data_IF_544733524436
#
_entry.id   IF_544733524436
#
_cell.length_a   1.000
_cell.length_b   1.000
_cell.length_c   1.000
_cell.angle_alpha   90.00
_cell.angle_beta   90.00
_cell.angle_gamma   90.00
#
_symmetry.space_group_name_H-M   'P 1'
#
loop_
_entity.id
_entity.type
_entity.pdbx_description
1 polymer ?
#
# COMPACT_ATOMS: atom_id res chain seq x y z
N UNK A 1 0.87 -32.61 28.76
CA UNK A 1 1.65 -32.60 27.28
C UNK A 1 0.14 -31.95 26.47
N UNK A 2 0.51 -30.78 26.06
CA UNK A 2 -0.30 -29.96 24.73
C UNK A 2 0.02 -30.91 23.55
N UNK A 3 -0.45 -31.63 22.88
CA UNK A 3 -0.33 -32.06 21.62
C UNK A 3 -0.25 -30.94 20.75
N UNK A 4 0.55 -30.21 20.52
CA UNK A 4 0.54 -29.15 19.17
C UNK A 4 0.26 -30.35 18.39
N UNK A 5 -1.57 -29.91 17.92
CA UNK A 5 -2.07 -30.76 16.51
C UNK A 5 -0.82 -29.72 15.54
N UNK A 6 -0.32 -30.44 14.39
CA UNK A 6 0.49 -29.53 13.79
C UNK A 6 -0.89 -29.14 12.94
N UNK A 7 -0.85 -27.57 12.35
CA UNK A 7 -1.80 -27.40 11.19
C UNK A 7 -1.70 -28.39 10.05
N UNK A 8 -2.34 -28.36 9.05
CA UNK A 8 -2.70 -29.60 8.03
C UNK A 8 -1.88 -28.97 6.87
N UNK A 9 -0.83 -29.58 5.95
CA UNK A 9 -0.13 -29.15 5.28
C UNK A 9 -1.35 -28.67 3.80
N UNK A 10 -1.36 -27.46 3.56
CA UNK A 10 -2.24 -26.74 2.35
C UNK A 10 -1.63 -27.61 0.69
N UNK A 11 -2.34 -27.75 -0.02
CA UNK A 11 -1.87 -27.74 -1.53
C UNK A 11 -1.65 -26.28 -1.88
N UNK A 12 -0.96 -26.71 -3.34
CA UNK A 12 -0.60 -25.46 -4.10
C UNK A 12 -2.03 -25.00 -4.55
N UNK A 13 -3.10 -25.73 -4.75
CA UNK A 13 -4.55 -24.57 -5.34
C UNK A 13 -5.09 -24.05 -3.93
N UNK A 14 -5.29 -25.31 -2.68
CA UNK A 14 -5.52 -24.23 -1.88
C UNK A 14 -5.07 -23.17 -0.98
N UNK A 15 -3.73 -22.77 -1.09
CA UNK A 15 -2.45 -21.64 -0.95
C UNK A 15 -3.34 -20.56 -2.13
N UNK A 16 -3.45 -21.27 -3.34
CA UNK A 16 -3.94 -20.12 -4.42
C UNK A 16 -5.26 -19.34 -4.30
N UNK A 17 -6.47 -20.30 -3.54
CA UNK A 17 -7.52 -19.94 -3.46
C UNK A 17 -7.20 -19.06 -2.29
N UNK A 18 -7.05 -18.87 -1.50
CA UNK A 18 -6.84 -18.83 0.01
C UNK A 18 -6.30 -17.23 -0.11
N UNK A 19 -5.21 -17.36 -0.92
CA UNK A 19 -4.60 -15.93 -1.58
C UNK A 19 -4.96 -15.03 -2.50
N UNK A 20 -6.27 -15.58 -3.30
CA UNK A 20 -6.28 -14.79 -4.35
C UNK A 20 -7.19 -13.36 -4.29
N UNK A 21 -7.50 -13.63 -3.37
CA UNK A 21 -8.45 -11.97 -2.56
C UNK A 21 -7.39 -10.75 -2.81
N UNK A 22 -6.40 -11.26 -2.52
CA UNK A 22 -5.19 -9.98 -2.64
C UNK A 22 -4.99 -9.52 -3.88
N UNK A 23 -5.32 -10.15 -4.93
CA UNK A 23 -5.25 -9.79 -6.51
C UNK A 23 -6.87 -8.91 -6.43
N UNK A 24 -7.30 -9.07 -6.23
CA UNK A 24 -8.61 -8.10 -5.78
C UNK A 24 -8.38 -6.63 -5.11
N UNK A 25 -7.91 -7.01 -3.80
CA UNK A 25 -7.89 -6.22 -2.94
C UNK A 25 -6.83 -4.56 -3.43
N UNK A 26 -5.60 -5.15 -4.35
CA UNK A 26 -4.63 -4.61 -4.94
C UNK A 26 -4.73 -3.72 -6.08
N UNK A 27 -6.19 -4.23 -6.91
CA UNK A 27 -7.34 -3.62 -7.52
C UNK A 27 -7.03 -2.03 -7.22
N UNK A 28 -7.83 -2.67 -5.99
CA UNK A 28 -8.74 -0.73 -5.17
C UNK A 28 -7.07 0.22 -5.02
N UNK A 29 -6.40 -0.21 -4.26
CA UNK A 29 -4.75 0.47 -3.98
C UNK A 29 -4.46 0.91 -5.15
N UNK A 30 -3.96 -0.28 -6.27
CA UNK A 30 -3.72 0.58 -7.37
C UNK A 30 -3.75 1.28 -8.48
N UNK A 31 -5.60 1.70 -8.52
CA UNK A 31 -6.09 2.59 -9.28
C UNK A 31 -6.42 3.51 -8.64
N UNK A 32 -6.67 3.75 -7.11
CA UNK A 32 -6.69 4.72 -6.11
C UNK A 32 -4.69 5.10 -6.48
N UNK A 33 -4.10 5.05 -6.05
CA UNK A 33 -2.97 5.31 -6.24
C UNK A 33 -2.19 6.03 -7.59
N UNK A 34 -3.12 5.67 -8.83
CA UNK A 34 -2.80 6.10 -10.19
C UNK A 34 -3.87 7.10 -10.76
N UNK A 35 -4.84 7.38 -9.85
CA UNK A 35 -5.96 8.16 -10.80
C UNK A 35 -6.74 8.74 -9.67
N UNK A 36 -6.57 8.88 -8.22
CA UNK A 36 -6.82 9.68 -7.76
C UNK A 36 -6.81 10.98 -7.38
N UNK A 37 -5.16 11.30 -7.55
CA UNK A 37 -5.38 12.56 -7.44
C UNK A 37 -5.43 13.60 -8.85
N UNK A 38 -5.57 12.56 -10.40
CA UNK A 38 -5.83 12.69 -11.58
C UNK A 38 -7.32 13.15 -11.12
N UNK A 39 -8.43 12.54 -10.43
CA UNK A 39 -9.65 12.60 -10.20
C UNK A 39 -10.20 13.83 -9.50
N UNK A 40 -9.36 14.05 -8.84
CA UNK A 40 -9.29 15.53 -7.77
C UNK A 40 -8.95 16.43 -8.86
N UNK A 41 -8.00 16.34 -9.20
CA UNK A 41 -7.61 17.92 -10.48
C UNK A 41 -8.79 17.49 -11.43
N UNK A 42 -8.78 16.95 -11.63
CA UNK A 42 -10.28 16.79 -12.85
C UNK A 42 -11.54 17.58 -12.49
N UNK A 43 -11.93 17.56 -11.25
CA UNK A 43 -12.72 18.15 -10.15
C UNK A 43 -12.21 19.41 -9.89
N UNK A 44 -11.55 20.09 -10.35
CA UNK A 44 -11.15 21.10 -9.57
C UNK A 44 -10.51 21.01 -8.56
N UNK A 45 -9.22 19.83 -7.84
CA UNK A 45 -8.61 20.69 -7.02
C UNK A 45 -7.20 21.43 -7.34
N UNK A 46 -6.76 22.13 -6.60
CA UNK A 46 -5.62 22.98 -6.53
C UNK A 46 -4.73 22.44 -6.19
N UNK A 47 -3.31 22.24 -6.42
CA UNK A 47 -2.39 21.47 -6.12
C UNK A 47 -1.98 21.34 -4.97
N UNK A 48 -2.00 22.24 -3.99
CA UNK A 48 -1.59 22.46 -2.82
C UNK A 48 -2.96 21.51 -1.88
N UNK A 49 -3.90 21.25 -2.13
CA UNK A 49 -4.81 20.94 -1.77
C UNK A 49 -5.05 19.31 -1.71
N UNK A 50 -4.23 18.68 -2.88
CA UNK A 50 -4.05 17.19 -3.13
C UNK A 50 -3.65 16.42 -1.96
N UNK A 51 -2.75 16.80 -1.04
CA UNK A 51 -2.16 16.31 -0.01
C UNK A 51 -2.89 16.00 0.78
N UNK A 52 -3.70 17.40 1.13
CA UNK A 52 -5.01 17.41 2.50
C UNK A 52 -6.12 16.25 2.13
N UNK A 53 -6.65 16.24 0.66
CA UNK A 53 -7.21 15.28 -0.08
C UNK A 53 -7.17 13.77 0.66
N UNK A 54 -5.23 13.39 0.10
CA UNK A 54 -5.18 12.17 0.38
C UNK A 54 -4.57 11.33 1.75
N UNK A 55 -5.34 12.57 2.75
CA UNK A 55 -5.52 12.03 4.21
C UNK A 55 -6.26 11.10 4.34
N UNK A 56 -7.62 10.80 3.50
CA UNK A 56 -7.98 9.81 4.06
C UNK A 56 -7.73 8.25 4.22
N UNK A 57 -6.44 7.49 3.31
CA UNK A 57 -5.60 6.53 3.70
C UNK A 57 -4.63 6.34 4.92
N UNK A 58 -4.13 7.32 5.77
CA UNK A 58 -3.44 7.25 6.50
C UNK A 58 -4.72 7.46 7.82
N UNK A 59 -5.25 7.69 7.74
CA UNK A 59 -6.26 8.38 8.71
C UNK A 59 -6.97 7.31 9.19
N UNK A 60 -7.84 6.46 8.15
CA UNK A 60 -8.39 5.36 7.96
C UNK A 60 -7.19 4.16 8.19
N UNK A 61 -6.31 4.05 7.99
CA UNK A 61 -5.49 2.80 8.48
C UNK A 61 -5.08 3.12 9.50
N UNK A 62 -4.98 4.23 10.30
CA UNK A 62 -4.58 4.37 11.75
C UNK A 62 -6.09 3.97 12.57
N UNK A 63 -7.35 4.34 12.25
CA UNK A 63 -7.89 4.09 12.91
C UNK A 63 -8.97 2.72 12.97
N UNK A 64 -8.86 2.57 11.57
CA UNK A 64 -10.27 1.23 10.92
C UNK A 64 -9.18 -0.13 11.26
N UNK A 65 -8.07 -0.06 11.07
CA UNK A 65 -6.75 -1.44 11.09
C UNK A 65 -6.80 -2.23 12.50
N UNK A 66 -6.63 -1.38 13.63
CA UNK A 66 -6.78 -1.83 14.85
C UNK A 66 -8.15 -2.12 15.11
N UNK A 67 -9.15 -1.55 14.76
CA UNK A 67 -10.72 -1.70 15.24
C UNK A 67 -11.10 -2.94 14.45
N UNK A 68 -10.71 -2.89 13.80
CA UNK A 68 -11.02 -4.25 12.48
C UNK A 68 -9.81 -6.20 12.66
N UNK A 69 -9.04 -5.28 13.06
CA UNK A 69 -7.86 -6.57 13.90
C UNK A 69 -8.69 -6.96 15.13
N UNK A 70 -8.79 -6.11 16.03
CA UNK A 70 -9.91 -6.46 17.31
C UNK A 70 -10.92 -7.38 16.86
N UNK A 71 -11.83 -6.92 16.44
CA UNK A 71 -13.39 -7.12 15.82
C UNK A 71 -12.99 -8.50 15.16
N UNK A 72 -12.44 -8.84 14.25
CA UNK A 72 -11.84 -10.08 13.59
C UNK A 72 -11.00 -11.17 14.64
N UNK A 73 -10.65 -10.45 15.46
CA UNK A 73 -9.77 -11.74 16.44
C UNK A 73 -10.93 -12.13 17.27
N UNK A 74 -11.57 -11.41 17.40
CA UNK A 74 -13.02 -11.65 18.34
C UNK A 74 -14.12 -12.13 17.91
N UNK A 75 -14.38 -12.50 17.03
CA UNK A 75 -15.33 -12.96 16.24
C UNK A 75 -15.17 -14.59 16.10
N UNK A 76 -16.63 -15.29 15.90
CA UNK A 76 -16.43 -16.63 15.46
C UNK A 76 -18.22 -16.94 15.08
N UNK A 77 -18.00 -16.77 13.79
CA UNK A 77 -19.53 -17.50 13.02
C UNK A 77 -19.66 -18.64 12.69
N UNK A 78 -20.37 -19.94 13.03
CA UNK A 78 -20.22 -21.04 12.35
C UNK A 78 -20.26 -21.49 10.96
N UNK A 79 -21.21 -20.79 10.29
CA UNK A 79 -20.88 -20.55 8.98
C UNK A 79 -20.05 -20.16 8.23
N UNK A 80 -19.67 -18.47 8.32
CA UNK A 80 -18.80 -17.12 8.41
C UNK A 80 -17.28 -17.48 8.53
N UNK A 81 -17.36 -18.23 9.67
CA UNK A 81 -15.74 -18.18 10.39
C UNK A 81 -15.47 -16.94 11.45
N UNK A 82 -14.34 -17.08 11.37
CA UNK A 82 -13.28 -15.43 12.19
C UNK A 82 -13.30 -14.59 11.11
N UNK A 83 -12.40 -14.23 10.06
CA UNK A 83 -11.75 -13.30 9.03
C UNK A 83 -12.96 -13.60 7.94
N UNK A 84 -13.76 -14.10 7.61
CA UNK A 84 -14.43 -13.89 6.72
C UNK A 84 -15.21 -13.08 5.96
N UNK A 85 -16.45 -12.91 7.19
CA UNK A 85 -17.43 -11.39 7.21
C UNK A 85 -17.12 -10.60 6.94
N UNK A 86 -15.66 -9.76 7.55
CA UNK A 86 -14.47 -8.79 7.46
C UNK A 86 -14.32 -8.92 5.72
N UNK A 87 -14.10 -10.11 5.29
CA UNK A 87 -13.47 -9.87 3.93
C UNK A 87 -14.34 -9.47 2.90
N UNK A 88 -15.47 -10.48 3.10
CA UNK A 88 -17.03 -10.11 2.20
C UNK A 88 -17.60 -8.55 2.42
N UNK A 89 -18.03 -8.18 3.51
CA UNK A 89 -18.27 -6.90 3.79
C UNK A 89 -17.77 -5.77 3.47
N UNK A 90 -15.74 -6.09 3.52
CA UNK A 90 -15.20 -5.05 3.21
C UNK A 90 -14.76 -4.97 1.67
N UNK A 91 -14.96 -5.90 0.89
CA UNK A 91 -15.28 -6.24 -0.69
C UNK A 91 -16.34 -5.22 -1.04
N UNK A 92 -17.31 -6.20 -0.45
CA UNK A 92 -18.57 -5.22 -1.06
C UNK A 92 -18.48 -3.31 -0.82
N UNK A 93 -18.42 -2.98 0.18
CA UNK A 93 -18.12 -1.53 0.39
C UNK A 93 -17.11 -0.98 -0.34
N UNK A 94 -16.00 -1.63 -0.22
CA UNK A 94 -14.76 -1.13 -1.08
C UNK A 94 -15.30 -0.74 -2.47
N UNK A 95 -15.98 -2.08 -3.31
CA UNK A 95 -16.33 -2.22 -4.95
C UNK A 95 -17.40 -0.91 -4.79
N UNK A 96 -18.67 -0.84 -4.48
CA UNK A 96 -19.28 0.11 -4.18
C UNK A 96 -18.71 1.71 -3.96
N UNK A 97 -17.86 1.75 -3.53
CA UNK A 97 -17.01 3.22 -3.14
C UNK A 97 -15.91 3.38 -4.68
N UNK A 98 -15.90 2.17 -5.15
CA UNK A 98 -15.21 2.09 -6.71
C UNK A 98 -15.87 2.70 -7.19
N UNK A 99 -17.47 2.21 -7.83
CA UNK A 99 -18.35 2.44 -8.46
C UNK A 99 -18.75 3.74 -8.60
N UNK A 100 -18.57 4.49 -7.32
CA UNK A 100 -19.58 5.44 -6.63
C UNK A 100 -17.84 7.18 -7.05
N UNK A 101 -16.63 6.42 -6.83
CA UNK A 101 -15.86 7.25 -6.87
C UNK A 101 -15.52 8.16 -8.93
N UNK A 102 -15.58 7.35 -9.55
CA UNK A 102 -15.71 7.99 -11.01
C UNK A 102 -17.37 8.62 -11.79
N UNK A 103 -17.92 8.56 -10.60
CA UNK A 103 -19.46 8.94 -10.68
C UNK A 103 -19.45 10.11 -9.70
N UNK A 104 -18.40 10.97 -9.36
CA UNK A 104 -18.55 12.39 -8.23
C UNK A 104 -18.52 13.20 -9.46
N UNK A 105 -19.30 14.08 -9.07
CA UNK A 105 -19.82 15.30 -9.91
C UNK A 105 -18.91 16.28 -9.18
N UNK A 106 -18.65 16.47 -8.06
CA UNK A 106 -17.75 17.65 -7.06
C UNK A 106 -16.83 16.87 -6.10
N UNK A 107 -15.92 17.89 -6.23
CA UNK A 107 -14.59 17.38 -5.36
C UNK A 107 -15.03 16.78 -3.71
N UNK A 108 -15.56 17.53 -3.43
CA UNK A 108 -16.23 16.92 -1.95
C UNK A 108 -16.70 15.19 -1.79
N UNK A 109 -17.72 14.90 -2.73
CA UNK A 109 -18.04 14.19 -3.12
C UNK A 109 -17.12 13.15 -3.05
N UNK A 110 -15.94 13.23 -4.23
CA UNK A 110 -14.86 12.33 -4.72
C UNK A 110 -14.02 12.01 -3.10
N UNK A 111 -13.91 13.39 -2.52
CA UNK A 111 -13.34 13.29 -1.17
C UNK A 111 -13.41 12.16 -0.33
N UNK A 112 -14.93 12.77 -0.15
CA UNK A 112 -16.24 11.76 0.96
C UNK A 112 -16.25 9.94 0.10
N UNK A 113 -15.93 9.61 -1.17
CA UNK A 113 -15.98 8.55 -1.82
C UNK A 113 -14.51 7.87 -1.04
N UNK A 114 -13.53 8.50 -1.42
CA UNK A 114 -12.30 8.30 -0.90
C UNK A 114 -12.35 7.71 0.45
N UNK A 115 -12.65 8.41 1.53
CA UNK A 115 -12.79 7.98 2.88
C UNK A 115 -13.48 6.89 3.11
N UNK A 116 -14.44 6.34 2.66
CA UNK A 116 -15.05 5.04 1.96
C UNK A 116 -14.44 3.60 2.06
N UNK A 117 -13.94 4.21 0.54
CA UNK A 117 -13.03 3.34 -0.46
C UNK A 117 -11.54 2.83 0.61
N UNK A 118 -10.84 3.73 1.34
CA UNK A 118 -10.10 3.11 2.14
C UNK A 118 -10.31 2.52 3.27
N UNK A 119 -11.21 2.78 3.99
CA UNK A 119 -11.67 2.13 5.37
C UNK A 119 -12.35 1.17 4.76
N UNK A 120 -12.96 1.00 3.67
CA UNK A 120 -13.66 -0.44 3.33
C UNK A 120 -12.63 -1.26 2.55
N UNK A 121 -11.32 -0.90 2.50
CA UNK A 121 -10.27 -1.60 1.67
C UNK A 121 -9.65 -2.23 2.84
N UNK A 122 -9.24 -1.11 3.98
CA UNK A 122 -8.52 -1.77 5.42
C UNK A 122 -9.58 -2.75 6.06
N UNK A 123 -11.13 -2.67 5.61
CA UNK A 123 -12.21 -3.93 6.54
C UNK A 123 -11.70 -5.23 6.05
N UNK A 124 -11.16 -4.78 4.39
CA UNK A 124 -10.69 -6.20 4.09
C UNK A 124 -9.24 -6.95 3.96
N UNK A 125 -8.79 -5.65 4.27
CA UNK A 125 -6.96 -6.18 4.19
C UNK A 125 -6.73 -6.37 5.69
N UNK A 126 -6.60 -6.05 6.47
CA UNK A 126 -6.15 -6.66 7.64
C UNK A 126 -6.96 -7.88 8.72
N UNK A 127 -7.77 -8.39 8.47
CA UNK A 127 -8.38 -9.67 8.93
C UNK A 127 -7.62 -10.13 7.80
N UNK A 128 -7.47 -10.23 6.49
CA UNK A 128 -6.55 -11.23 5.30
C UNK A 128 -5.25 -11.22 5.62
N UNK A 129 -4.67 -10.47 5.93
CA UNK A 129 -3.41 -10.31 6.34
C UNK A 129 -3.04 -11.44 7.52
N UNK A 130 -4.02 -11.52 8.61
CA UNK A 130 -3.55 -12.17 9.97
C UNK A 130 -4.35 -13.61 9.12
N UNK A 131 -5.12 -13.82 8.26
CA UNK A 131 -5.34 -15.19 7.26
C UNK A 131 -4.93 -16.38 7.23
N UNK A 132 -3.31 -15.57 6.59
CA UNK A 132 -2.13 -17.11 6.46
C UNK A 132 -1.68 -17.28 7.63
N UNK A 133 -1.75 -16.56 8.88
CA UNK A 133 -0.82 -16.98 10.17
C UNK A 133 -1.75 -17.84 10.45
N UNK A 134 -3.44 -17.43 10.59
CA UNK A 134 -4.15 -18.49 11.60
C UNK A 134 -4.50 -19.86 10.72
N UNK A 135 -4.31 -19.91 9.18
CA UNK A 135 -4.38 -20.87 7.95
C UNK A 135 -3.02 -22.20 8.21
N UNK A 136 -1.81 -21.48 8.14
CA UNK A 136 -1.11 -21.81 7.98
C UNK A 136 0.23 -22.02 9.47
N UNK A 137 0.30 -23.44 9.26
CA UNK A 137 1.69 -23.56 10.05
C UNK A 137 2.90 -23.49 9.69
N UNK A 138 4.20 -23.14 11.02
CA UNK A 138 5.40 -22.37 10.52
C UNK A 138 6.18 -22.72 9.03
N UNK A 139 5.64 -24.02 8.91
CA UNK A 139 6.70 -24.71 7.61
C UNK A 139 6.20 -23.93 6.29
N UNK A 140 4.77 -23.76 6.27
CA UNK A 140 4.17 -23.18 5.01
C UNK A 140 3.73 -21.39 4.77
N UNK A 141 3.91 -20.91 6.35
CA UNK A 141 3.71 -19.14 6.27
C UNK A 141 4.76 -18.81 5.26
N UNK A 142 5.84 -19.22 4.90
CA UNK A 142 6.30 -18.67 3.71
C UNK A 142 5.77 -18.48 2.27
N UNK A 143 5.53 -19.99 2.25
CA UNK A 143 4.90 -19.97 0.76
C UNK A 143 3.12 -19.31 0.95
N UNK A 144 2.50 -19.52 1.58
CA UNK A 144 1.79 -18.59 1.76
C UNK A 144 1.98 -16.97 1.30
N UNK A 145 2.85 -16.35 2.34
CA UNK A 145 3.22 -14.78 2.07
C UNK A 145 3.89 -14.66 0.83
N UNK A 146 4.46 -15.68 0.54
CA UNK A 146 4.83 -15.46 -1.00
C UNK A 146 3.90 -15.48 -2.17
N UNK A 147 2.86 -16.22 -1.55
CA UNK A 147 1.57 -16.49 -2.84
C UNK A 147 0.92 -15.03 -2.82
N UNK A 148 0.52 -14.73 -1.57
CA UNK A 148 0.22 -13.21 -1.79
C UNK A 148 0.97 -11.66 -1.89
N UNK A 149 2.23 -11.99 -1.90
CA UNK A 149 3.25 -10.66 -2.71
C UNK A 149 2.86 -11.28 -4.54
N UNK A 150 3.12 -12.46 -4.50
CA UNK A 150 2.43 -12.65 -6.08
C UNK A 150 1.40 -12.18 -6.34
N UNK A 151 0.27 -12.52 -6.01
CA UNK A 151 -1.39 -11.28 -5.97
C UNK A 151 -1.23 -10.07 -6.22
N UNK A 152 -0.51 -9.55 -5.00
CA UNK A 152 -0.29 -8.04 -4.89
C UNK A 152 0.13 -7.50 -6.31
N UNK A 153 1.51 -7.97 -6.64
CA UNK A 153 2.48 -7.53 -7.35
C UNK A 153 1.70 -7.65 -8.94
N UNK A 154 0.57 -8.70 -9.38
CA UNK A 154 0.09 -8.65 -10.60
C UNK A 154 -1.15 -8.42 -10.82
N UNK A 155 -1.68 -8.23 -9.18
CA UNK A 155 -2.72 -7.14 -9.15
C UNK A 155 -2.92 -5.73 -9.68
N UNK A 156 -1.49 -4.90 -9.28
CA UNK A 156 -1.16 -3.93 -9.18
C UNK A 156 -0.59 -3.24 -10.76
N UNK A 157 0.08 -4.46 -11.36
CA UNK A 157 0.38 -3.97 -12.61
C UNK A 157 -1.06 -3.51 -13.33
N UNK A 158 -1.46 -5.14 -13.49
CA UNK A 158 -3.08 -4.75 -14.47
C UNK A 158 -3.85 -3.91 -14.25
N UNK A 159 -3.93 -3.58 -12.79
CA UNK A 159 -4.70 -2.23 -12.30
C UNK A 159 -4.16 -1.09 -12.77
N UNK A 160 -3.23 -1.10 -12.93
CA UNK A 160 -2.26 0.37 -13.18
C UNK A 160 -2.51 0.50 -14.55
N UNK A 161 -2.51 -0.76 -15.30
CA UNK A 161 -2.46 -0.50 -16.91
C UNK A 161 -4.27 -0.03 -17.31
N UNK A 162 -4.99 -0.36 -16.92
CA UNK A 162 -6.20 0.01 -16.97
C UNK A 162 -6.99 0.65 -17.98
N UNK A 163 -7.00 2.04 -17.87
CA UNK A 163 -7.20 3.18 -17.88
C UNK A 163 -6.17 3.39 -19.80
N UNK A 164 -4.93 3.11 -19.96
CA UNK A 164 -4.67 2.75 -21.34
C UNK A 164 -4.29 1.68 -21.58
N UNK A 165 -4.96 0.42 -21.16
CA UNK A 165 -5.76 -0.48 -22.05
C UNK A 165 -7.12 -0.06 -22.98
N UNK A 166 -8.25 0.55 -21.78
CA UNK A 166 -9.17 0.90 -22.36
C UNK A 166 -8.98 2.10 -23.42
N UNK A 167 -7.95 2.65 -23.02
CA UNK A 167 -8.12 3.80 -24.37
C UNK A 167 -7.24 3.42 -25.26
N UNK A 168 -6.01 2.98 -25.40
CA UNK A 168 -5.52 2.29 -26.67
C UNK A 168 -5.89 0.73 -27.01
N UNK A 169 -6.36 -0.05 -26.58
CA UNK A 169 -6.84 -1.30 -26.63
C UNK A 169 -8.65 -0.82 -27.37
N UNK A 170 -8.71 -0.57 -26.59
CA UNK A 170 -10.49 -0.70 -27.07
C UNK A 170 -11.20 0.74 -27.35
N UNK A 171 -10.31 1.80 -27.34
CA UNK A 171 -10.53 3.18 -28.09
C UNK A 171 -11.62 3.64 -27.16
N UNK A 172 -11.47 3.85 -26.08
CA UNK A 172 -12.14 4.38 -24.85
C UNK A 172 -11.58 5.85 -24.91
N UNK A 173 -12.80 7.04 -24.58
CA UNK A 173 -12.66 8.27 -24.56
C UNK A 173 -11.95 8.46 -23.41
N UNK A 174 -10.77 8.94 -23.27
CA UNK A 174 -9.88 9.93 -22.39
C UNK A 174 -9.65 11.13 -22.00
N UNK A 175 -10.58 11.76 -22.77
CA UNK A 175 -10.79 13.50 -22.97
C UNK A 175 -11.78 13.69 -21.60
N UNK A 176 -12.33 14.46 -20.90
CA UNK A 176 -13.45 14.66 -20.16
C UNK A 176 -14.10 15.34 -20.89
N UNK A 177 -15.40 15.07 -20.72
CA UNK A 177 -16.73 15.81 -21.02
C UNK A 177 -17.59 16.78 -20.16
N UNK A 178 -17.69 18.11 -20.33
CA UNK A 178 -18.34 18.92 -19.31
C UNK A 178 -17.73 18.83 -18.13
N UNK A 179 -16.57 18.73 -17.55
CA UNK A 179 -15.82 18.97 -16.36
C UNK A 179 -16.28 17.13 -15.75
N UNK A 180 -16.63 16.10 -16.54
CA UNK A 180 -16.58 15.01 -15.84
C UNK A 180 -15.15 14.18 -15.70
N UNK A 181 -15.45 12.87 -15.28
CA UNK A 181 -13.92 12.40 -15.40
C UNK A 181 -13.70 11.03 -16.35
N UNK A 182 -12.53 11.17 -17.15
CA UNK A 182 -13.03 10.22 -18.33
C UNK A 182 -13.07 8.91 -17.99
N UNK A 183 -13.72 8.39 -19.15
CA UNK A 183 -14.22 7.34 -19.43
C UNK A 183 -13.46 6.02 -19.24
N UNK A 184 -12.21 6.30 -19.61
CA UNK A 184 -10.64 5.37 -19.09
C UNK A 184 -10.74 4.99 -17.76
N UNK A 185 -10.87 6.15 -16.97
CA UNK A 185 -10.92 6.11 -15.98
C UNK A 185 -11.97 5.37 -15.41
N UNK A 186 -13.15 5.64 -15.71
CA UNK A 186 -14.83 5.26 -14.90
C UNK A 186 -14.70 3.78 -15.14
N UNK A 187 -14.52 3.25 -16.39
CA UNK A 187 -14.43 1.61 -16.58
C UNK A 187 -13.02 0.84 -15.83
N UNK A 188 -12.19 1.91 -15.82
CA UNK A 188 -10.91 1.20 -14.71
C UNK A 188 -11.69 1.02 -13.70
N UNK A 189 -11.76 1.68 -12.87
CA UNK A 189 -12.92 1.59 -11.59
C UNK A 189 -13.56 0.71 -11.63
N UNK A 190 -14.96 0.47 -12.60
CA UNK A 190 -15.68 -0.20 -12.78
C UNK A 190 -15.12 -1.74 -12.53
N UNK A 191 -14.15 -2.16 -13.65
CA UNK A 191 -14.00 -3.16 -14.14
C UNK A 191 -13.08 -3.91 -12.28
N UNK A 192 -12.23 -2.79 -11.93
CA UNK A 192 -11.46 -3.12 -10.58
C UNK A 192 -12.39 -3.13 -9.66
N UNK A 193 -13.60 -2.49 -9.32
CA UNK A 193 -14.65 -2.79 -8.06
C UNK A 193 -15.32 -4.33 -8.58
N UNK A 194 -15.58 -5.03 -10.16
CA UNK A 194 -16.12 -6.15 -10.18
C UNK A 194 -15.21 -6.98 -9.63
N UNK A 195 -13.51 -6.97 -10.26
CA UNK A 195 -12.67 -7.89 -10.12
C UNK A 195 -12.19 -7.79 -8.48
N UNK A 196 -12.19 -6.82 -8.13
CA UNK A 196 -12.32 -6.61 -6.52
C UNK A 196 -12.98 -8.01 -5.46
N UNK A 197 -14.48 -7.40 -5.74
CA UNK A 197 -15.41 -8.20 -5.34
C UNK A 197 -15.37 -10.09 -5.57
N UNK A 198 -15.35 -10.02 -6.92
CA UNK A 198 -15.36 -11.28 -7.62
C UNK A 198 -13.67 -12.26 -6.97
N UNK A 199 -12.86 -11.32 -6.85
CA UNK A 199 -11.64 -12.10 -6.09
C UNK A 199 -11.76 -12.50 -4.72
N UNK A 200 -12.10 -11.22 -3.64
CA UNK A 200 -12.42 -12.32 -2.42
C UNK A 200 -13.70 -12.80 -2.37
N UNK A 201 -14.66 -12.65 -2.93
CA UNK A 201 -15.95 -13.76 -2.53
C UNK A 201 -15.61 -15.12 -3.37
N UNK A 202 -14.31 -15.69 -4.41
CA UNK A 202 -13.64 -16.56 -4.83
C UNK A 202 -12.92 -16.80 -3.20
N UNK A 203 -11.99 -16.30 -2.72
CA UNK A 203 -11.21 -16.67 -1.64
C UNK A 203 -12.28 -16.98 -0.09
N UNK A 204 -13.29 -16.07 -0.55
CA UNK A 204 -14.27 -16.47 0.88
C UNK A 204 -15.42 -17.68 0.84
N UNK A 205 -15.80 -18.01 -0.44
CA UNK A 205 -16.49 -19.30 -0.76
C UNK A 205 -15.60 -20.89 -0.94
N UNK A 206 -14.35 -20.44 -1.40
CA UNK A 206 -13.29 -21.91 -1.78
C UNK A 206 -12.33 -22.18 -0.45
N UNK A 207 -12.33 -20.97 0.59
CA UNK A 207 -11.71 -21.31 2.29
C UNK A 207 -12.75 -21.88 2.95
N UNK A 208 -12.38 -22.38 3.72
CA UNK A 208 -13.27 -22.86 5.21
C UNK A 208 -12.40 -22.43 6.18
N UNK A 209 -12.83 -21.82 7.33
CA UNK A 209 -11.74 -21.43 8.90
C UNK A 209 -12.67 -22.69 9.63
N UNK A 210 -11.66 -23.47 10.30
CA UNK A 210 -11.94 -24.07 11.46
C UNK A 210 -12.57 -23.50 12.92
N UNK A 211 -12.71 -24.06 13.49
CA UNK A 211 -13.21 -23.21 15.05
C UNK A 211 -12.22 -22.81 16.00
N UNK A 212 -12.18 -21.78 16.51
CA UNK A 212 -10.80 -21.97 17.80
C UNK A 212 -11.26 -23.45 18.37
N UNK A 213 -9.74 -23.66 18.51
CA UNK A 213 -9.54 -24.76 19.76
C UNK A 213 -10.37 -25.08 20.68
N UNK A 214 -10.11 -24.30 21.31
CA UNK A 214 -10.18 -23.83 23.01
C UNK A 214 -11.51 -22.55 22.92
N UNK A 215 -12.75 -22.78 22.57
CA UNK A 215 -13.97 -21.80 22.30
C UNK A 215 -14.29 -20.50 23.98
N UNK A 216 -13.63 -21.67 25.21
CA UNK A 216 -14.01 -21.07 26.33
C UNK A 216 -13.00 -20.24 26.44
N UNK A 217 -11.81 -20.55 26.28
CA UNK A 217 -10.70 -19.37 25.84
C UNK A 217 -10.97 -18.39 25.27
N UNK A 218 -11.35 -18.72 24.03
CA UNK A 218 -12.05 -17.68 23.14
C UNK A 218 -12.80 -16.92 23.65
N UNK A 219 -13.82 -16.78 24.31
CA UNK A 219 -15.46 -16.41 24.73
C UNK A 219 -14.44 -15.82 25.93
N UNK A 220 -13.50 -15.83 27.11
CA UNK A 220 -12.78 -15.79 28.19
C UNK A 220 -12.05 -14.18 27.09
N UNK A 221 -11.60 -14.44 26.45
CA UNK A 221 -10.15 -13.36 25.33
C UNK A 221 -11.22 -12.04 24.69
N UNK A 222 -12.62 -12.38 24.23
CA UNK A 222 -13.64 -11.48 24.42
C UNK A 222 -14.05 -10.21 25.25
N UNK A 223 -13.92 -10.40 26.56
CA UNK A 223 -13.99 -9.53 27.88
C UNK A 223 -12.91 -8.75 27.83
N UNK A 224 -12.02 -8.23 26.86
CA UNK A 224 -10.80 -7.40 27.79
C UNK A 224 -11.05 -6.22 26.75
N UNK A 225 -12.23 -5.81 25.94
CA UNK A 225 -12.19 -4.90 25.13
C UNK A 225 -11.54 -4.34 24.48
N UNK A 226 -12.26 -3.19 23.62
CA UNK A 226 -11.05 -2.74 22.44
C UNK A 226 -9.97 -1.16 22.98
N UNK A 227 -11.20 -0.46 24.08
CA UNK A 227 -10.30 0.02 24.56
C UNK A 227 -9.05 -0.37 25.71
N UNK A 228 -8.79 -1.73 26.41
CA UNK A 228 -7.23 -2.33 26.29
C UNK A 228 -6.62 -2.30 25.51
N UNK A 229 -6.83 -3.24 24.22
CA UNK A 229 -6.21 -3.53 23.29
C UNK A 229 -5.52 -1.88 22.86
N UNK A 230 -6.48 -1.49 22.27
CA UNK A 230 -5.75 0.37 22.05
C UNK A 230 -5.11 0.87 22.91
N UNK A 231 -4.79 1.32 24.39
CA UNK A 231 -4.13 1.37 25.14
C UNK A 231 -2.93 0.49 25.38
N UNK A 232 -2.99 -0.92 25.29
CA UNK A 232 -1.98 -1.71 25.18
C UNK A 232 -1.31 -1.14 23.87
N UNK A 233 -1.58 -1.20 22.88
CA UNK A 233 -0.80 -0.73 21.74
C UNK A 233 0.13 0.80 21.85
N UNK A 234 -0.91 2.20 22.30
CA UNK A 234 -0.17 3.26 22.52
C UNK A 234 0.96 3.33 24.08
N UNK A 235 0.59 1.89 24.83
CA UNK A 235 1.60 2.05 25.99
C UNK A 235 3.15 1.63 25.28
N UNK A 236 2.96 1.08 24.36
CA UNK A 236 4.35 0.48 23.40
C UNK A 236 5.06 1.32 22.58
N UNK A 237 4.94 2.83 22.80
CA UNK A 237 5.74 3.43 22.20
C UNK A 237 6.51 4.18 23.31
N UNK A 238 6.50 3.72 24.61
CA UNK A 238 7.62 3.94 25.69
C UNK A 238 8.37 2.75 26.30
N UNK A 239 8.62 1.79 25.07
CA UNK A 239 9.39 0.40 25.23
C UNK A 239 10.11 -0.21 24.39
N UNK A 240 9.98 0.69 22.97
CA UNK A 240 10.76 0.35 21.75
C UNK A 240 11.70 -0.09 21.82
N UNK A 241 12.12 -1.12 21.29
CA UNK A 241 13.97 -1.24 21.15
C UNK A 241 14.19 -0.14 20.21
N UNK A 242 15.79 -0.38 20.56
CA UNK A 242 16.51 0.44 19.76
C UNK A 242 16.41 0.68 18.32
N UNK A 243 16.86 -0.57 17.74
CA UNK A 243 16.39 -0.81 16.43
C UNK A 243 15.37 -0.23 15.99
N UNK A 244 14.49 -0.59 16.46
CA UNK A 244 12.69 -0.27 16.27
C UNK A 244 13.04 1.52 15.99
N UNK A 245 13.25 1.69 17.24
CA UNK A 245 13.39 3.79 16.93
C UNK A 245 14.35 4.30 16.02
N UNK A 246 15.31 3.71 15.07
CA UNK A 246 15.95 3.85 14.36
C UNK A 246 15.43 3.48 13.05
N UNK A 247 14.95 2.81 13.10
CA UNK A 247 13.62 2.69 11.48
C UNK A 247 12.53 3.59 11.58
N UNK A 248 12.22 3.83 12.71
CA UNK A 248 10.94 4.67 12.59
C UNK A 248 11.72 6.22 11.88
N UNK A 249 12.86 6.43 12.00
CA UNK A 249 13.59 7.63 11.31
C UNK A 249 13.83 7.40 9.63
N UNK A 250 14.09 6.33 9.32
CA UNK A 250 14.13 5.73 8.14
C UNK A 250 12.78 5.58 7.21
N UNK A 251 11.80 4.94 8.21
CA UNK A 251 10.43 4.94 7.89
C UNK A 251 9.83 6.39 7.29
N UNK A 252 10.27 7.47 8.18
CA UNK A 252 9.06 8.51 8.22
C UNK A 252 10.09 9.14 6.87
N UNK A 253 11.51 9.34 6.13
CA UNK A 253 11.58 10.11 5.23
C UNK A 253 11.20 8.78 4.18
N UNK A 254 11.29 7.73 3.87
CA UNK A 254 10.90 7.08 2.78
C UNK A 254 9.06 7.05 2.69
N UNK A 255 8.62 7.31 3.79
CA UNK A 255 6.88 7.34 3.50
C UNK A 255 6.80 8.82 3.15
N UNK A 256 7.18 9.33 3.38
CA UNK A 256 6.95 11.30 3.08
C UNK A 256 7.45 11.11 1.20
N UNK A 257 8.64 10.45 0.65
CA UNK A 257 8.81 10.29 -0.46
C UNK A 257 7.84 8.94 -1.21
N UNK A 258 7.47 8.54 -0.32
CA UNK A 258 6.43 7.66 -1.63
C UNK A 258 4.87 8.33 -1.51
N UNK A 259 4.87 9.13 -0.43
CA UNK A 259 3.57 9.84 -0.82
C UNK A 259 3.55 11.30 -1.70
N UNK A 260 4.34 11.89 -1.83
CA UNK A 260 4.79 12.49 -2.63
C UNK A 260 4.93 12.42 -3.90
N UNK A 261 5.38 10.61 -4.26
CA UNK A 261 5.41 10.48 -5.76
C UNK A 261 3.91 9.60 -5.87
N UNK A 262 2.98 9.01 -4.86
CA UNK A 262 1.36 8.92 -5.46
C UNK A 262 0.71 10.45 -5.65
N UNK A 263 1.18 10.98 -4.79
CA UNK A 263 0.03 12.23 -4.98
C UNK A 263 0.40 13.43 -6.23
N UNK A 264 1.69 13.46 -6.75
CA UNK A 264 2.00 14.51 -7.28
C UNK A 264 2.56 14.13 -8.67
N UNK A 265 2.80 12.99 -8.88
CA UNK A 265 3.38 12.40 -10.08
C UNK A 265 2.67 12.68 -11.24
N UNK A 266 1.32 12.24 -11.37
CA UNK A 266 0.47 13.23 -12.43
C UNK A 266 0.49 14.76 -12.97
N UNK A 267 0.71 15.12 -11.95
CA UNK A 267 0.54 16.57 -12.20
C UNK A 267 1.97 16.97 -12.38
N UNK A 268 2.96 16.32 -11.56
CA UNK A 268 4.13 16.43 -12.41
C UNK A 268 4.32 16.27 -13.35
N UNK A 269 3.88 14.97 -14.56
CA UNK A 269 4.29 14.76 -15.96
C UNK A 269 3.86 15.65 -16.63
N UNK A 270 2.28 16.02 -16.54
CA UNK A 270 1.62 16.58 -17.32
C UNK A 270 2.65 18.26 -17.58
N UNK A 271 2.58 18.87 -16.52
CA UNK A 271 3.48 19.77 -16.69
C UNK A 271 4.92 19.65 -17.70
N UNK A 272 5.83 18.95 -16.53
CA UNK A 272 7.00 18.47 -16.98
C UNK A 272 7.38 18.04 -18.52
N UNK A 273 6.37 17.09 -19.06
CA UNK A 273 6.54 16.29 -20.36
C UNK A 273 5.21 16.83 -21.05
N UNK A 274 3.87 16.97 -20.86
CA UNK A 274 3.35 17.64 -21.66
C UNK A 274 3.06 18.95 -21.63
N UNK A 275 4.02 19.61 -20.86
CA UNK A 275 3.36 21.24 -20.77
C UNK A 275 1.97 22.26 -20.30
N UNK A 276 1.34 21.46 -19.58
CA UNK A 276 0.31 21.74 -19.26
C UNK A 276 -0.07 21.75 -17.64
N UNK A 277 -0.63 22.21 -17.19
CA UNK A 277 -1.00 21.98 -15.84
C UNK A 277 -2.72 22.42 -15.87
N UNK A 278 -3.32 22.69 -16.91
CA UNK A 278 -4.74 22.24 -17.26
C UNK A 278 -5.56 20.57 -17.15
N UNK A 279 -6.23 20.05 -16.01
CA UNK A 279 -6.51 19.21 -15.68
C UNK A 279 -7.78 18.55 -16.81
N UNK A 280 -7.94 19.53 -17.68
CA UNK A 280 -9.24 19.41 -18.31
C UNK A 280 -8.60 18.73 -19.66
N UNK A 281 -7.79 18.80 -20.04
CA UNK A 281 -6.85 18.99 -21.34
C UNK A 281 -6.73 17.65 -21.63
N UNK A 282 -6.67 16.89 -22.73
CA UNK A 282 -6.87 15.97 -23.22
C UNK A 282 -5.19 15.27 -22.83
N UNK A 283 -3.97 16.26 -22.53
CA UNK A 283 -2.60 16.31 -22.30
C UNK A 283 -2.67 15.82 -21.06
N UNK A 284 -3.04 16.39 -20.30
CA UNK A 284 -3.19 16.44 -18.41
C UNK A 284 -3.85 14.58 -18.36
N UNK A 285 -4.93 14.24 -19.01
CA UNK A 285 -5.08 12.80 -18.66
C UNK A 285 -4.61 12.04 -19.83
N UNK A 286 -3.66 12.19 -20.83
CA UNK A 286 -2.46 11.34 -21.40
C UNK A 286 -1.48 11.43 -20.24
N UNK A 287 -1.00 11.99 -19.63
CA UNK A 287 -0.52 12.03 -18.68
C UNK A 287 -0.60 10.90 -17.23
N UNK A 288 -1.96 11.08 -16.90
CA UNK A 288 -2.56 10.11 -16.02
C UNK A 288 -2.17 8.40 -16.57
N UNK A 289 -2.49 8.35 -17.91
CA UNK A 289 -2.55 7.07 -18.49
C UNK A 289 -1.28 6.53 -18.18
N UNK A 290 0.16 7.42 -18.62
CA UNK A 290 1.46 7.44 -18.71
C UNK A 290 1.87 6.99 -17.53
N UNK A 291 1.31 7.87 -16.50
CA UNK A 291 1.92 7.72 -14.82
C UNK A 291 1.69 6.12 -14.45
N UNK A 292 0.08 5.45 -15.25
CA UNK A 292 -0.54 4.46 -15.00
C UNK A 292 0.67 2.98 -15.52
N UNK A 293 1.01 3.00 -16.44
CA UNK A 293 1.74 2.24 -17.10
C UNK A 293 3.15 2.45 -16.02
N UNK A 294 3.79 3.92 -15.59
CA UNK A 294 4.66 3.64 -15.01
C UNK A 294 4.41 3.21 -13.27
N UNK A 295 3.64 3.16 -13.01
CA UNK A 295 3.11 2.73 -11.66
C UNK A 295 3.42 1.12 -11.90
N UNK A 296 2.59 1.13 -12.92
CA UNK A 296 2.75 -0.92 -13.85
C UNK A 296 4.39 -1.51 -13.72
N UNK A 297 5.30 -0.63 -14.12
CA UNK A 297 6.58 -0.72 -14.37
C UNK A 297 7.01 -1.02 -13.11
N UNK A 298 7.17 0.05 -12.16
CA UNK A 298 7.64 -0.17 -10.58
C UNK A 298 6.86 -1.08 -10.08
N UNK A 299 5.91 -1.54 -10.28
CA UNK A 299 5.12 -2.80 -9.28
C UNK A 299 5.85 -3.72 -9.87
N UNK A 300 5.87 -4.55 -11.21
CA UNK A 300 6.08 -5.25 -12.06
C UNK A 300 7.35 -5.96 -11.74
N UNK A 301 8.37 -4.12 -11.31
CA UNK A 301 10.18 -4.75 -10.94
C UNK A 301 9.97 -5.31 -9.77
N UNK A 302 9.48 -4.19 -8.71
CA UNK A 302 8.77 -4.83 -7.08
C UNK A 302 8.73 -6.06 -6.96
N UNK A 303 8.24 -6.51 -7.37
CA UNK A 303 7.31 -8.11 -7.63
C UNK A 303 8.20 -8.83 -7.68
N UNK A 304 9.60 -8.64 -8.76
CA UNK A 304 10.77 -9.59 -8.99
C UNK A 304 11.91 -9.41 -8.43
N UNK A 305 12.02 -8.00 -8.15
CA UNK A 305 13.29 -7.50 -7.31
C UNK A 305 12.88 -8.07 -5.55
N UNK A 306 11.81 -8.82 -4.85
CA UNK A 306 11.49 -8.97 -4.01
C UNK A 306 12.02 -10.55 -3.43
N UNK A 307 12.14 -11.12 -5.03
CA UNK A 307 12.68 -12.43 -4.27
C UNK A 307 14.51 -12.46 -4.76
N UNK A 308 15.50 -11.41 -5.48
CA UNK A 308 16.28 -11.18 -5.53
C UNK A 308 16.88 -10.36 -3.96
N UNK A 309 15.86 -9.72 -3.27
CA UNK A 309 16.97 -8.74 -2.37
C UNK A 309 17.44 -9.69 -1.43
N UNK A 310 17.04 -10.58 -1.04
CA UNK A 310 16.94 -11.61 0.05
C UNK A 310 18.52 -12.15 -0.22
N UNK A 311 18.68 -12.70 -1.31
CA UNK A 311 19.82 -13.42 -1.58
C UNK A 311 21.15 -12.38 -1.67
N UNK A 312 21.11 -11.07 -2.21
CA UNK A 312 22.23 -9.92 -1.86
C UNK A 312 22.13 -9.84 -0.37
N UNK A 313 21.17 -9.80 0.41
CA UNK A 313 21.44 -9.61 1.96
C UNK A 313 22.34 -10.78 3.15
N UNK A 314 22.17 -12.04 2.11
CA UNK A 314 22.81 -12.95 2.61
C UNK A 314 24.05 -12.71 2.92
N UNK A 315 24.91 -12.33 1.55
CA UNK A 315 25.76 -12.03 1.08
C UNK A 315 26.47 -10.92 1.85
N UNK A 316 26.09 -9.62 2.16
CA UNK A 316 26.32 -8.25 2.75
C UNK A 316 25.51 -7.91 4.06
N UNK A 317 24.30 -7.63 4.16
CA UNK A 317 23.94 -7.21 5.00
C UNK A 317 22.75 -6.43 4.48
N UNK A 318 21.46 -7.17 5.63
CA UNK A 318 20.39 -6.07 5.11
C UNK A 318 20.14 -4.79 5.23
N UNK A 319 20.68 -4.06 5.73
CA UNK A 319 20.85 -2.73 6.16
C UNK A 319 21.78 -2.12 5.00
N UNK A 320 22.95 -2.78 4.39
CA UNK A 320 23.37 -2.40 3.26
C UNK A 320 22.56 -2.16 2.10
N UNK A 321 22.19 -3.20 1.88
CA UNK A 321 20.73 -3.74 0.53
C UNK A 321 19.94 -2.76 0.85
N UNK A 322 19.21 -2.30 2.12
CA UNK A 322 17.80 -1.41 2.20
C UNK A 322 18.72 0.16 2.02
N UNK A 323 19.73 0.44 2.32
CA UNK A 323 20.41 1.61 2.22
C UNK A 323 20.55 1.97 0.41
N UNK A 324 21.14 1.05 -0.31
CA UNK A 324 21.77 0.76 -1.95
C UNK A 324 20.03 1.00 -2.42
N UNK A 325 19.35 0.22 -2.30
CA UNK A 325 17.69 0.67 -2.80
C UNK A 325 17.21 1.83 -2.33
N UNK A 326 17.12 2.26 -1.23
CA UNK A 326 16.62 3.65 -1.37
C UNK A 326 16.96 4.81 -1.63
N UNK A 327 18.88 4.64 -1.86
CA UNK A 327 19.52 5.72 -3.04
C UNK A 327 19.34 5.69 -4.08
N UNK A 328 18.90 4.20 -4.62
CA UNK A 328 18.58 3.68 -6.15
C UNK A 328 17.26 4.99 -6.60
N UNK A 329 16.03 4.15 -5.31
CA UNK A 329 14.92 4.94 -6.16
C UNK A 329 14.86 6.78 -5.59
N UNK A 330 15.50 7.02 -4.80
CA UNK A 330 15.30 8.38 -4.42
C UNK A 330 15.90 9.11 -5.57
N UNK A 331 17.22 8.47 -5.99
CA UNK A 331 17.94 9.31 -7.71
C UNK A 331 17.00 9.15 -8.31
N UNK A 332 16.36 7.90 -9.03
CA UNK A 332 15.27 7.55 -9.83
C UNK A 332 14.16 8.54 -9.51
N UNK A 333 13.70 8.98 -8.31
CA UNK A 333 12.57 10.30 -8.33
C UNK A 333 13.06 11.31 -8.73
N UNK A 334 14.54 11.84 -8.23
CA UNK A 334 15.24 12.96 -8.55
C UNK A 334 14.95 13.26 -9.88
N UNK A 335 15.68 12.24 -10.80
CA UNK A 335 15.79 12.19 -12.15
C UNK A 335 14.61 12.25 -13.00
N UNK A 336 13.40 12.30 -12.66
CA UNK A 336 12.51 12.82 -13.17
C UNK A 336 12.01 14.07 -13.80
N UNK A 337 12.20 14.88 -12.93
CA UNK A 337 13.02 16.34 -12.94
C UNK A 337 13.40 16.77 -14.20
N UNK A 338 14.49 16.03 -14.72
CA UNK A 338 15.05 15.87 -15.77
C UNK A 338 14.87 15.93 -17.60
N UNK A 339 14.16 14.80 -16.69
CA UNK A 339 13.66 13.71 -18.19
C UNK A 339 11.93 14.50 -18.82
N UNK A 340 11.96 14.90 -19.84
CA UNK A 340 11.00 15.51 -20.31
C UNK A 340 10.72 14.51 -21.89
N UNK A 341 11.09 13.64 -22.24
CA UNK A 341 10.39 12.64 -23.04
C UNK A 341 10.02 11.38 -22.40
N UNK A 342 8.87 11.36 -22.66
CA UNK A 342 7.66 10.02 -21.55
C UNK A 342 8.62 8.74 -21.84
N UNK A 343 9.05 8.35 -23.17
CA UNK A 343 9.74 6.87 -22.81
C UNK A 343 10.53 6.63 -21.96
N UNK A 344 11.39 7.64 -21.98
CA UNK A 344 12.46 7.74 -20.82
C UNK A 344 12.12 7.58 -19.18
N UNK A 345 11.25 8.09 -18.98
CA UNK A 345 10.38 8.18 -17.70
C UNK A 345 10.07 6.74 -16.85
N UNK A 346 10.17 5.59 -18.15
CA UNK A 346 10.19 3.95 -17.49
C UNK A 346 11.33 3.91 -17.13
N UNK A 347 12.25 4.04 -17.13
CA UNK A 347 13.51 3.83 -16.40
C UNK A 347 14.04 4.28 -14.71
N UNK A 348 13.37 5.17 -14.55
CA UNK A 348 13.70 5.66 -13.05
C UNK A 348 12.71 4.89 -12.41
N UNK A 349 11.70 4.31 -12.93
CA UNK A 349 10.27 3.66 -12.47
C UNK A 349 10.84 2.40 -11.81
N UNK A 350 12.20 1.36 -12.69
CA UNK A 350 12.84 0.61 -12.55
C UNK A 350 13.72 0.56 -11.07
N UNK A 351 14.13 1.70 -10.97
CA UNK A 351 14.82 2.13 -9.35
C UNK A 351 13.91 2.31 -8.61
N UNK A 352 12.80 2.88 -8.69
CA UNK A 352 11.57 3.15 -7.63
C UNK A 352 10.99 1.48 -7.32
N UNK A 353 10.87 0.65 -7.78
CA UNK A 353 10.73 -0.69 -7.70
C UNK A 353 11.38 -1.74 -7.18
N UNK A 354 12.56 -1.00 -7.07
CA UNK A 354 13.67 -1.85 -6.41
C UNK A 354 13.69 -1.25 -4.98
N UNK A 355 13.63 -0.17 -4.76
CA UNK A 355 13.46 0.85 -3.52
C UNK A 355 12.33 0.26 -3.22
N UNK A 356 11.02 -0.15 -3.81
CA UNK A 356 9.81 -0.24 -2.99
C UNK A 356 9.77 -1.98 -2.80
N UNK A 357 10.09 -2.95 -3.51
CA UNK A 357 10.39 -4.02 -2.75
C UNK A 357 11.43 -4.13 -1.60
N UNK A 358 12.41 -3.19 -1.47
CA UNK A 358 13.08 -3.35 -0.39
C UNK A 358 12.41 -2.83 0.67
N UNK A 359 11.58 -1.91 0.51
CA UNK A 359 10.94 -0.92 1.48
C UNK A 359 9.98 -2.03 1.72
N UNK A 360 9.61 -3.01 1.35
CA UNK A 360 8.04 -4.09 2.00
C UNK A 360 8.69 -4.87 2.46
N UNK A 361 10.57 -5.67 2.13
CA UNK A 361 10.80 -6.25 2.69
C UNK A 361 12.10 -6.43 3.65
N UNK A 362 13.11 -5.53 3.95
CA UNK A 362 14.23 -5.42 4.57
C UNK A 362 13.68 -4.62 5.99
N UNK A 363 12.99 -3.29 6.18
CA UNK A 363 12.81 -3.11 7.49
C UNK A 363 11.94 -3.87 8.28
N UNK A 364 10.84 -5.20 8.12
CA UNK A 364 10.53 -6.14 8.69
C UNK A 364 11.40 -7.37 8.99
N UNK A 365 12.12 -7.29 8.49
CA UNK A 365 13.52 -8.60 8.24
C UNK A 365 13.97 -7.70 9.31
N UNK A 366 14.92 -6.59 9.86
CA UNK A 366 15.29 -5.99 10.79
C UNK A 366 15.30 -6.38 11.88
N UNK A 367 13.69 -5.53 11.87
CA UNK A 367 12.92 -5.46 12.77
C UNK A 367 12.72 -6.78 13.69
N UNK A 368 12.41 -7.71 13.23
CA UNK A 368 11.79 -9.04 13.21
C UNK A 368 12.72 -9.77 14.01
N UNK A 369 14.39 -9.60 13.81
CA UNK A 369 15.88 -9.88 14.18
C UNK A 369 16.12 -9.17 15.64
N UNK A 370 15.25 -8.38 15.61
CA UNK A 370 15.42 -7.95 16.69
C UNK A 370 14.59 -7.50 18.08
N UNK A 371 13.17 -8.52 17.83
CA UNK A 371 12.01 -8.36 18.47
C UNK A 371 12.14 -10.21 19.21
N UNK A 372 11.86 -9.79 20.23
CA UNK A 372 11.51 -10.86 21.20
C UNK A 372 10.10 -11.72 20.99
N UNK A 373 10.31 -12.66 20.26
CA UNK A 373 9.44 -13.83 19.27
C UNK A 373 7.69 -13.71 20.21
N UNK A 374 8.03 -13.44 21.83
CA UNK A 374 6.32 -13.73 22.12
C UNK A 374 5.39 -12.34 22.35
N UNK A 375 6.54 -11.00 21.79
CA UNK A 375 5.73 -9.89 20.79
C UNK A 375 5.93 -9.43 19.89
N UNK A 376 6.05 -10.50 19.15
CA UNK A 376 6.55 -9.68 17.79
C UNK A 376 4.98 -8.89 16.82
N UNK A 377 3.62 -9.52 17.02
CA UNK A 377 2.51 -9.03 16.54
C UNK A 377 2.66 -7.86 17.08
N UNK A 378 2.34 -7.68 18.69
CA UNK A 378 2.26 -6.41 19.34
C UNK A 378 3.47 -4.98 18.44
N UNK A 379 5.10 -5.77 18.20
CA UNK A 379 5.53 -4.40 18.27
C UNK A 379 5.38 -4.19 16.76
N UNK A 380 5.04 -5.04 15.82
CA UNK A 380 4.76 -5.35 14.46
C UNK A 380 3.35 -3.92 14.19
N UNK A 381 2.18 -3.98 14.90
CA UNK A 381 1.17 -3.34 15.07
C UNK A 381 1.89 -1.72 15.82
N UNK A 382 2.86 -1.89 16.45
CA UNK A 382 3.20 -0.80 16.96
C UNK A 382 4.15 0.21 15.83
N UNK A 383 5.05 -1.14 15.18
CA UNK A 383 5.87 -0.06 13.95
C UNK A 383 4.59 0.30 12.15
N UNK A 384 3.57 -0.29 12.50
CA UNK A 384 2.44 0.64 11.87
C UNK A 384 2.45 1.91 11.33
N UNK A 385 2.42 2.25 12.96
CA UNK A 385 2.46 3.81 13.25
C UNK A 385 3.45 4.58 12.59
N UNK A 386 4.77 4.42 12.21
CA UNK A 386 5.82 4.77 11.32
C UNK A 386 6.07 4.52 9.96
N UNK A 387 4.97 3.81 9.65
CA UNK A 387 3.92 3.95 8.04
C UNK A 387 3.22 5.26 8.14
N UNK A 388 2.01 5.65 8.96
CA UNK A 388 0.88 6.35 8.80
C UNK A 388 1.47 7.76 9.28
N UNK A 389 1.80 7.35 10.61
CA UNK A 389 2.49 9.01 10.77
C UNK A 389 3.19 9.55 9.89
N UNK A 390 4.15 9.53 9.46
CA UNK A 390 5.15 9.98 8.05
C UNK A 390 3.78 10.77 6.77
N UNK A 391 2.75 9.75 6.54
CA UNK A 391 1.95 9.99 5.47
C UNK A 391 0.80 11.37 5.73
N UNK A 392 0.39 10.79 7.17
CA UNK A 392 -0.48 11.96 7.89
C UNK A 392 0.41 13.32 7.51
N UNK A 393 1.87 13.37 8.05
CA UNK A 393 2.63 14.47 8.10
C UNK A 393 3.17 15.08 6.54
N UNK A 394 2.57 14.09 5.56
CA UNK A 394 2.83 14.50 4.12
C UNK A 394 1.77 15.36 4.03
N UNK A 395 0.90 14.63 4.33
CA UNK A 395 -0.78 15.05 3.89
C UNK A 395 -0.91 16.77 4.19
N UNK A 396 -0.37 17.51 5.33
CA UNK A 396 -0.48 18.13 6.15
C UNK A 396 0.58 19.59 5.32
N UNK A 397 1.83 19.01 5.32
CA UNK A 397 3.06 19.67 4.96
C UNK A 397 3.16 19.65 3.33
N UNK A 398 2.86 18.56 2.05
CA UNK A 398 3.84 18.57 0.87
C UNK A 398 2.75 19.78 0.26
N UNK A 399 1.57 20.13 0.91
CA UNK A 399 0.75 20.88 0.00
C UNK A 399 1.28 22.39 -0.04
N UNK A 400 1.80 22.87 1.34
CA UNK A 400 2.26 24.20 1.83
C UNK A 400 3.70 24.08 1.22
N UNK A 401 4.59 22.94 1.18
CA UNK A 401 6.02 23.29 0.41
C UNK A 401 5.91 23.20 -1.24
N UNK A 402 4.88 22.08 -1.88
CA UNK A 402 4.54 22.40 -3.45
C UNK A 402 4.04 24.35 -3.55
N UNK A 403 3.05 25.13 -2.61
CA UNK A 403 2.73 25.99 -3.03
C UNK A 403 4.22 27.16 -2.73
N UNK A 404 4.49 27.47 -1.52
CA UNK A 404 4.99 28.18 -1.08
C UNK A 404 6.87 27.88 -1.29
N UNK A 405 7.12 26.85 -1.51
CA UNK A 405 8.74 26.76 -1.62
C UNK A 405 8.55 26.38 -3.16
N UNK A 406 7.62 25.90 -4.07
CA UNK A 406 8.03 25.55 -5.39
C UNK A 406 7.23 26.17 -6.10
N UNK A 407 6.35 27.28 -5.56
CA UNK A 407 5.76 28.44 -6.83
C UNK A 407 4.41 27.36 -7.40
N UNK A 408 4.22 25.99 -6.83
CA UNK A 408 3.21 24.84 -7.85
C UNK A 408 3.85 24.32 -8.65
N UNK A 409 4.90 23.87 -8.82
CA UNK A 409 5.72 23.22 -9.99
C UNK A 409 5.53 21.88 -8.94
N UNK A 410 4.43 20.82 -8.98
CA UNK A 410 4.39 19.65 -9.00
C UNK A 410 6.05 18.34 -8.92
N UNK A 411 6.54 18.81 -10.11
CA UNK A 411 7.74 17.87 -10.24
C UNK A 411 8.35 18.29 -9.20
N UNK A 412 8.79 19.75 -8.81
CA UNK A 412 9.37 19.96 -7.21
C UNK A 412 9.88 19.04 -5.96
N UNK A 413 7.91 19.41 -5.49
CA UNK A 413 7.48 18.19 -5.16
C UNK A 413 8.04 16.85 -4.68
N UNK A 414 7.71 15.95 -6.19
CA UNK A 414 8.25 14.58 -6.53
C UNK A 414 9.94 14.55 -6.31
N UNK A 415 10.61 15.51 -6.70
CA UNK A 415 12.31 15.51 -6.65
C UNK A 415 12.29 15.64 -4.84
N UNK A 416 11.78 16.72 -4.32
CA UNK A 416 11.86 16.37 -2.39
C UNK A 416 11.95 15.31 -2.11
N UNK A 417 10.36 14.32 -2.36
CA UNK A 417 10.54 12.98 -2.41
C UNK A 417 11.52 12.36 -2.48
N UNK A 418 12.10 12.27 -3.90
CA UNK A 418 13.32 11.53 -4.21
C UNK A 418 14.38 11.62 -3.11
N UNK A 419 14.43 13.40 -2.72
CA UNK A 419 16.08 13.91 -1.66
C UNK A 419 15.45 12.69 -0.36
N UNK A 420 14.46 13.02 0.04
CA UNK A 420 14.02 12.42 1.81
C UNK A 420 14.12 10.81 1.22
N UNK A 421 13.81 9.95 0.15
CA UNK A 421 14.09 8.50 0.06
C UNK A 421 15.82 8.60 0.01
N UNK A 422 17.03 9.20 -0.54
CA UNK A 422 18.02 9.29 -0.69
C UNK A 422 18.73 9.51 1.11
N UNK A 423 18.35 10.21 1.93
CA UNK A 423 18.19 10.62 3.21
C UNK A 423 17.97 9.48 4.32
N UNK A 424 16.62 8.76 3.63
CA UNK A 424 16.40 7.52 4.48
C UNK A 424 17.77 6.43 4.55
N UNK A 425 18.03 6.32 2.80
CA UNK A 425 19.00 5.31 2.40
C UNK A 425 20.51 5.48 3.52
N UNK A 426 21.00 6.82 3.64
CA UNK A 426 21.98 7.30 4.51
C UNK A 426 21.57 7.18 5.64
N UNK A 427 20.62 7.09 6.89
CA UNK A 427 20.33 7.13 7.96
C UNK A 427 19.71 5.57 7.98
N UNK A 428 19.56 4.70 6.88
CA UNK A 428 19.56 3.18 7.08
C UNK A 428 21.19 3.00 8.01
N UNK A 429 22.27 3.38 7.59
CA UNK A 429 23.18 3.09 8.37
C UNK A 429 23.38 2.86 9.95
N UNK A 430 22.96 4.09 10.09
CA UNK A 430 22.97 4.11 11.70
C UNK A 430 22.34 2.98 12.64
N UNK A 431 21.06 1.97 11.57
CA UNK A 431 20.35 1.36 12.14
C UNK A 431 21.25 -0.37 12.56
N UNK A 432 21.16 -0.42 13.57
CA UNK A 432 21.56 -1.73 14.21
C UNK A 432 20.64 -2.98 13.92
N UNK A 433 21.20 -3.42 13.21
CA UNK A 433 20.73 -5.08 12.44
C UNK A 433 21.42 -6.29 13.71
N UNK A 434 20.69 -6.70 14.51
CA UNK A 434 21.19 -7.77 14.98
C UNK A 434 21.77 -9.48 14.96
N UNK A 435 21.26 -9.50 13.57
CA UNK A 435 21.86 -11.01 12.18
C UNK A 435 22.99 -10.33 11.83
N UNK A 436 23.58 -8.85 12.13
CA UNK A 436 24.80 -8.64 11.49
C UNK A 436 25.89 -9.07 12.35
N UNK A 437 27.34 -9.88 12.38
CA UNK A 437 28.61 -10.43 13.10
C UNK A 437 28.89 -9.53 13.31
N UNK A 438 29.39 -9.57 14.91
CA UNK A 438 29.92 -8.57 15.19
C UNK A 438 31.18 -8.19 14.88
N UNK A 439 31.62 -7.03 14.15
CA UNK A 439 32.72 -6.74 13.30
C UNK A 439 33.90 -6.56 14.88
N UNK A 440 34.83 -7.87 14.93
CA UNK A 440 35.44 -7.75 16.24
C UNK A 440 36.87 -7.03 15.83
#
# INVERSE_FOLDING_TARGET
>A
MHSSTSKPILSFWQLWNMSFGFFGIQFGFALQNANTSRIFSTLGADQDKLSLLWLAAPVTGLLVQPIIGYLSDNTWHPFWGRRRPFFFIGALLASLAMFLMPNSSVLWMAAAVLWLMDGAINVSMEPFRAFVGDKLGPAQQTAGFAMQTFFIGWGAVIASLLPTIFADLLGVSNVPVNGAIPDTVRYSFYAGGLIYVAAVMWTVFSTKEEPPEDMAAFRAGQRQGLGHALAEILGGFGKMPKTMVQLAVVQFFTWIALFAMWIYTTSAIAENVFGTTDAQSAAFQEAGNRVGVMFAVYSGVSALAAFILPIFARHTSRKFVHMVCLIIGGVSLMSIFFIHDINALYAPMVGVGVAWASILTMPYAILAGSLPAKRMGYYMGVFNFFIVIPQIVSGLLLGFFTKQLFAGHSVKTVMLGGLCMVVAGILTMIVQDSAEPVSH
#
